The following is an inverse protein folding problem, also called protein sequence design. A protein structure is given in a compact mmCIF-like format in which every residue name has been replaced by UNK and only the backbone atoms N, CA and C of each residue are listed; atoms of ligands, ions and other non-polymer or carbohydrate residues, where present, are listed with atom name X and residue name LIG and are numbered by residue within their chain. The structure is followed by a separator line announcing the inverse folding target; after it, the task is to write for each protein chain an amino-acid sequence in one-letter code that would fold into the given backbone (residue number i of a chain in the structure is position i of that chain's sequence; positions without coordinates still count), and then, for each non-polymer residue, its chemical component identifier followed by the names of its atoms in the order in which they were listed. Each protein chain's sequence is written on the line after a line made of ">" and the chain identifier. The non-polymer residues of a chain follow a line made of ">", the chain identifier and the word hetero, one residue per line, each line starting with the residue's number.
data_IF_219854636928
#
_entry.id   IF_219854636928
#
_cell.length_a   1.000
_cell.length_b   1.000
_cell.length_c   1.000
_cell.angle_alpha   90.00
_cell.angle_beta   90.00
_cell.angle_gamma   90.00
#
_symmetry.space_group_name_H-M   'P 1'
#
loop_
_entity.id
_entity.type
_entity.pdbx_description
1 polymer ?
#
# COMPACT_ATOMS: atom_id res chain seq x y z
N UNK A 1 -7.16 6.25 7.45
CA UNK A 1 -6.88 5.72 6.57
C UNK A 1 -6.19 4.58 6.99
N UNK A 2 -6.62 3.39 5.81
CA UNK A 2 -6.06 2.17 6.46
C UNK A 2 -5.11 1.65 5.84
N UNK A 3 -4.20 1.14 6.36
CA UNK A 3 -2.73 -0.22 5.63
C UNK A 3 -3.02 -1.31 5.89
N UNK A 4 -2.54 -2.02 4.66
CA UNK A 4 -2.16 -3.55 4.73
C UNK A 4 -0.69 -3.47 4.47
N UNK A 5 0.04 -4.63 5.77
CA UNK A 5 1.67 -4.75 5.25
C UNK A 5 1.73 -6.20 5.79
N UNK A 6 2.48 -6.67 5.33
CA UNK A 6 3.25 -8.19 5.48
C UNK A 6 4.56 -8.39 6.01
N UNK A 7 5.07 -8.86 7.05
CA UNK A 7 6.31 -8.93 7.44
C UNK A 7 6.49 -9.94 8.28
N UNK A 8 8.11 -10.23 8.38
CA UNK A 8 8.66 -11.59 8.63
C UNK A 8 8.90 -11.10 9.99
N UNK A 9 8.30 -11.86 11.05
CA UNK A 9 8.63 -11.48 12.58
C UNK A 9 9.60 -12.74 12.88
N UNK A 10 10.16 -13.71 11.91
CA UNK A 10 11.28 -14.88 12.44
C UNK A 10 12.50 -14.43 11.88
N UNK A 11 13.10 -14.53 12.62
CA UNK A 11 14.82 -14.39 11.13
C UNK A 11 14.92 -15.97 10.92
N UNK A 12 15.75 -15.94 9.88
CA UNK A 12 16.17 -17.25 9.10
C UNK A 12 15.11 -18.40 8.78
N UNK A 13 13.71 -18.02 8.81
CA UNK A 13 12.43 -18.68 7.96
C UNK A 13 11.86 -17.90 7.23
N UNK A 14 11.07 -18.52 6.45
CA UNK A 14 10.13 -17.86 5.48
C UNK A 14 8.48 -17.89 5.74
N UNK A 15 8.26 -16.87 7.02
CA UNK A 15 6.99 -16.72 7.44
C UNK A 15 6.59 -15.05 7.51
N UNK A 16 5.55 -14.53 6.98
CA UNK A 16 5.04 -13.30 6.87
C UNK A 16 3.64 -13.75 7.42
N UNK A 17 3.39 -12.74 8.08
CA UNK A 17 2.32 -12.04 9.29
C UNK A 17 1.81 -10.54 8.09
N UNK A 18 0.17 -10.67 7.93
CA UNK A 18 0.04 -9.30 7.61
C UNK A 18 -0.37 -8.87 8.86
N UNK A 19 -0.73 -7.31 8.57
CA UNK A 19 -1.65 -6.65 10.06
C UNK A 19 -2.15 -5.58 8.60
N UNK A 20 -3.33 -5.75 9.35
CA UNK A 20 -4.29 -4.21 8.70
C UNK A 20 -4.52 -3.60 10.17
N UNK A 21 -4.06 -2.18 9.54
CA UNK A 21 -3.66 -1.31 10.67
C UNK A 21 -4.56 0.05 10.14
N UNK A 22 -5.35 1.10 11.22
CA UNK A 22 -5.47 2.31 10.63
C UNK A 22 -5.40 3.15 11.34
N UNK A 23 -5.22 4.79 11.10
CA UNK A 23 -4.97 5.66 11.67
C UNK A 23 -6.39 6.67 11.47
N UNK A 24 -6.53 7.16 12.79
CA UNK A 24 -7.39 8.34 12.51
C UNK A 24 -7.08 9.89 11.92
N UNK A 25 -7.68 10.00 10.44
CA UNK A 25 -7.15 10.96 9.81
C UNK A 25 -7.00 12.46 10.39
N UNK A 26 -8.69 12.36 11.52
CA UNK A 26 -8.88 13.94 12.24
C UNK A 26 -7.61 14.24 13.06
N UNK A 27 -6.63 13.21 13.59
CA UNK A 27 -5.65 13.56 14.63
C UNK A 27 -4.69 14.58 13.81
N UNK A 28 -3.96 15.50 14.64
CA UNK A 28 -2.43 15.96 13.86
C UNK A 28 -1.63 15.54 13.58
N UNK A 29 -0.95 16.50 12.17
CA UNK A 29 -0.15 14.84 11.90
C UNK A 29 1.10 14.52 12.52
N UNK A 30 1.69 15.31 13.72
CA UNK A 30 2.77 15.05 14.61
C UNK A 30 2.14 13.79 15.57
N UNK A 31 0.96 13.61 15.72
CA UNK A 31 0.85 12.49 16.65
C UNK A 31 -0.04 11.50 16.09
N UNK A 32 -0.81 11.62 14.67
CA UNK A 32 -1.58 10.78 14.09
C UNK A 32 -0.69 9.26 13.83
N UNK A 33 0.34 9.51 13.54
CA UNK A 33 0.98 7.88 13.47
C UNK A 33 1.90 7.11 14.42
N UNK A 34 2.03 7.88 15.70
CA UNK A 34 2.63 7.28 16.93
C UNK A 34 1.48 6.13 16.78
N UNK A 35 2.39 5.19 17.92
CA UNK A 35 1.97 3.78 18.01
C UNK A 35 0.78 3.54 18.34
N UNK A 36 0.64 4.91 19.80
CA UNK A 36 -0.87 4.66 20.38
C UNK A 36 -1.37 5.29 20.03
N UNK A 37 -1.58 5.82 18.91
CA UNK A 37 -2.84 6.23 17.95
C UNK A 37 -3.13 5.45 17.10
N UNK A 38 -2.17 4.43 16.77
CA UNK A 38 -2.37 3.50 15.63
C UNK A 38 -4.10 2.12 16.50
N UNK A 39 -4.50 1.99 15.33
CA UNK A 39 -5.64 1.14 15.29
C UNK A 39 -5.34 -0.39 14.93
N UNK A 40 -4.64 -1.33 15.76
CA UNK A 40 -4.73 -2.92 14.96
C UNK A 40 -6.00 -3.04 14.34
N UNK A 41 -6.64 -3.18 13.51
CA UNK A 41 -8.05 -3.59 12.72
C UNK A 41 -7.79 -5.50 12.57
N UNK A 42 -6.73 -6.33 12.40
CA UNK A 42 -6.98 -7.32 12.29
C UNK A 42 -5.32 -8.07 11.90
N UNK A 43 -5.40 -9.01 11.80
CA UNK A 43 -3.95 -10.30 11.70
C UNK A 43 -3.98 -11.06 11.04
N UNK A 44 -3.55 -11.54 9.81
CA UNK A 44 -3.81 -12.35 8.70
C UNK A 44 -2.46 -13.24 9.58
N UNK A 45 -2.77 -14.43 9.52
CA UNK A 45 -2.23 -15.58 9.52
C UNK A 45 -1.05 -15.85 8.70
N UNK A 46 0.09 -15.84 9.39
CA UNK A 46 1.25 -16.71 7.96
C UNK A 46 0.61 -18.45 7.68
N UNK A 47 1.75 -19.18 7.46
CA UNK A 47 3.48 -18.70 6.74
C UNK A 47 3.47 -17.59 5.64
N UNK A 48 2.23 -17.67 4.77
CA UNK A 48 2.32 -17.22 3.62
C UNK A 48 1.07 -16.01 3.51
N UNK A 49 1.43 -14.44 2.33
CA UNK A 49 0.63 -13.49 2.41
C UNK A 49 -0.73 -14.74 1.95
N UNK A 50 -2.06 -13.53 2.21
CA UNK A 50 -2.84 -14.07 2.31
C UNK A 50 -3.03 -14.10 0.87
N UNK A 51 -4.27 -15.08 0.43
CA UNK A 51 -3.58 -14.85 -1.47
C UNK A 51 -5.32 -14.12 -1.97
N UNK A 52 -4.58 -13.44 -2.93
CA UNK A 52 -5.94 -13.08 -3.62
C UNK A 52 -7.49 -12.51 -3.45
N UNK A 53 -8.22 -13.20 -3.28
CA UNK A 53 -9.24 -12.58 -2.50
C UNK A 53 -10.13 -13.50 -1.38
N UNK A 54 -9.07 -13.94 -1.33
CA UNK A 54 -9.15 -14.79 0.25
C UNK A 54 -9.17 -13.42 1.82
N UNK A 55 -8.58 -12.90 1.57
CA UNK A 55 -8.19 -11.27 2.08
C UNK A 55 -9.69 -10.25 2.31
N UNK A 56 -10.76 -10.78 1.64
CA UNK A 56 -12.05 -10.28 1.60
C UNK A 56 -12.66 -10.76 3.07
N UNK A 57 -12.47 -12.18 3.55
CA UNK A 57 -12.95 -12.68 4.47
C UNK A 57 -12.37 -11.72 6.05
N UNK A 58 -11.27 -11.34 5.54
CA UNK A 58 -10.54 -10.71 6.51
C UNK A 58 -11.25 -9.16 6.98
N UNK A 59 -11.61 -8.55 5.53
CA UNK A 59 -11.91 -7.36 5.89
C UNK A 59 -13.28 -6.79 5.84
N UNK A 60 -14.66 -8.13 5.79
CA UNK A 60 -15.92 -8.17 5.64
C UNK A 60 -16.10 -7.59 7.18
N UNK A 61 -15.81 -8.04 8.28
CA UNK A 61 -15.89 -7.62 9.61
C UNK A 61 -15.33 -6.18 9.55
N UNK A 62 -14.69 -5.15 9.34
CA UNK A 62 -14.12 -4.44 9.23
C UNK A 62 -15.06 -3.26 8.58
N UNK A 63 -15.61 -4.01 7.50
CA UNK A 63 -16.29 -3.21 6.79
C UNK A 63 -18.14 -3.24 7.15
N UNK A 64 -18.52 -4.27 7.98
CA UNK A 64 -19.54 -4.11 8.88
C UNK A 64 -19.82 -3.08 9.82
N UNK A 65 -18.49 -3.01 10.71
CA UNK A 65 -18.03 -1.62 11.41
C UNK A 65 -18.39 -0.09 10.95
N UNK A 66 -17.68 -0.67 9.35
CA UNK A 66 -17.07 0.24 8.85
C UNK A 66 -18.65 1.36 8.31
N UNK A 67 -19.59 0.57 7.68
CA UNK A 67 -21.17 0.79 7.25
C UNK A 67 -22.31 1.38 8.55
N UNK A 68 -21.70 0.56 9.30
CA UNK A 68 -22.22 0.82 10.88
C UNK A 68 -22.11 2.46 10.96
N UNK A 69 -20.46 2.60 10.92
CA UNK A 69 -19.98 3.85 11.58
C UNK A 69 -20.30 5.06 10.74
N UNK A 70 -20.67 4.63 9.32
CA UNK A 70 -20.72 5.77 8.44
C UNK A 70 -22.46 6.06 8.73
N UNK A 71 -23.00 5.28 8.98
CA UNK A 71 -24.85 5.34 9.02
C UNK A 71 -24.76 6.55 10.45
N UNK A 72 -23.72 6.19 11.25
CA UNK A 72 -23.68 7.13 12.48
C UNK A 72 -24.23 6.40 14.23
N UNK A 73 -23.10 6.70 14.71
CA UNK A 73 -23.64 5.71 15.86
C UNK A 73 -23.45 6.84 17.31
N UNK A 74 -24.21 6.63 17.82
CA UNK A 74 -24.32 6.92 19.56
C UNK A 74 -23.64 6.78 20.12
N UNK A 75 -22.68 7.72 20.65
CA UNK A 75 -22.35 7.31 22.03
C UNK A 75 -22.67 7.67 23.01
N UNK A 76 -22.77 7.30 24.27
CA UNK A 76 -23.53 7.50 25.34
C UNK A 76 -23.25 8.41 26.59
N UNK A 77 -21.82 8.53 26.01
CA UNK A 77 -20.96 9.78 27.47
C UNK A 77 -19.92 9.35 26.49
N UNK A 78 -19.06 10.42 26.58
CA UNK A 78 -17.41 10.83 26.00
C UNK A 78 -16.83 11.21 27.55
N UNK A 79 -15.78 12.00 27.52
CA UNK A 79 -15.42 12.54 28.42
C UNK A 79 -15.72 14.03 28.34
N UNK A 80 -15.58 14.61 27.11
CA UNK A 80 -15.79 15.71 26.72
C UNK A 80 -17.35 15.99 26.93
N UNK A 81 -18.34 14.80 26.14
CA UNK A 81 -19.45 14.89 25.81
C UNK A 81 -20.18 14.01 26.88
N UNK A 82 -20.89 14.40 28.05
CA UNK A 82 -21.70 13.76 28.91
C UNK A 82 -22.86 13.05 28.48
N UNK A 83 -23.81 14.22 27.54
CA UNK A 83 -24.84 13.82 27.17
C UNK A 83 -24.42 13.03 26.18
N UNK A 84 -23.70 12.75 25.82
CA UNK A 84 -23.03 11.81 24.66
C UNK A 84 -23.17 12.12 23.43
N UNK A 85 -22.98 11.63 22.42
CA UNK A 85 -22.65 12.25 21.21
C UNK A 85 -22.81 11.24 19.78
N UNK A 86 -23.39 11.92 19.08
CA UNK A 86 -23.51 10.85 17.70
C UNK A 86 -22.17 10.93 17.01
N UNK A 87 -21.83 10.26 16.19
CA UNK A 87 -20.56 10.00 15.52
C UNK A 87 -20.35 9.65 14.25
N UNK A 88 -19.72 10.01 13.15
CA UNK A 88 -19.66 9.23 11.81
C UNK A 88 -18.26 8.68 11.95
N UNK A 89 -17.97 7.65 10.93
CA UNK A 89 -16.58 7.72 10.42
C UNK A 89 -16.95 6.87 9.12
N UNK A 90 -15.35 7.75 8.23
CA UNK A 90 -15.77 7.25 6.76
C UNK A 90 -14.29 6.94 6.26
N UNK A 91 -14.04 5.72 5.74
CA UNK A 91 -12.49 5.22 5.08
C UNK A 91 -12.39 6.00 4.05
N UNK A 92 -11.41 7.12 4.74
CA UNK A 92 -11.33 7.98 3.29
C UNK A 92 -9.71 7.45 2.03
N UNK A 93 -8.90 6.80 2.75
CA UNK A 93 -7.75 6.44 1.99
C UNK A 93 -7.19 5.05 2.65
N UNK A 94 -6.51 4.10 1.64
CA UNK A 94 -5.99 3.24 1.65
C UNK A 94 -4.64 3.81 1.22
N UNK A 95 -3.59 3.66 2.43
CA UNK A 95 -2.19 3.62 1.97
C UNK A 95 -1.71 2.50 1.90
N UNK A 96 -1.22 1.58 1.37
CA UNK A 96 -0.32 0.51 1.21
C UNK A 96 0.61 0.33 0.08
N UNK A 97 1.93 -0.43 -0.19
CA UNK A 97 2.60 -0.91 -1.08
C UNK A 97 1.41 -1.37 -2.14
N UNK A 98 2.27 -1.27 -3.56
CA UNK A 98 1.30 -1.52 -4.61
C UNK A 98 0.45 -2.94 -4.64
N UNK A 99 1.29 -4.38 -4.36
CA UNK A 99 0.47 -5.63 -4.03
C UNK A 99 -0.63 -5.48 -3.43
N UNK A 100 -0.38 -5.00 -2.12
CA UNK A 100 -1.64 -4.81 -1.05
C UNK A 100 -2.81 -3.97 -1.36
N UNK A 101 -2.09 -3.25 -2.24
CA UNK A 101 -3.47 -2.16 -2.35
C UNK A 101 -4.14 -2.62 -2.99
N UNK A 102 -3.50 -3.40 -3.91
CA UNK A 102 -4.38 -4.14 -5.25
C UNK A 102 -5.06 -5.19 -4.86
N UNK A 103 -4.44 -6.05 -3.84
CA UNK A 103 -5.37 -6.86 -3.44
C UNK A 103 -6.47 -6.44 -2.97
N UNK A 104 -6.49 -5.60 -1.79
CA UNK A 104 -7.54 -4.86 -0.60
C UNK A 104 -8.51 -3.82 -1.62
N UNK A 105 -8.19 -3.29 -2.68
CA UNK A 105 -9.30 -2.90 -3.48
C UNK A 105 -9.74 -3.76 -4.90
N UNK A 106 -9.45 -4.63 -4.80
CA UNK A 106 -9.75 -5.70 -6.13
C UNK A 106 -9.21 -5.25 -7.20
N UNK A 107 -8.08 -4.69 -7.37
CA UNK A 107 -7.22 -4.21 -8.51
C UNK A 107 -6.46 -5.42 -8.93
N UNK A 108 -5.81 -5.36 -10.11
CA UNK A 108 -4.87 -6.92 -10.48
C UNK A 108 -3.79 -6.03 -10.93
N UNK A 109 -2.62 -6.71 -10.49
CA UNK A 109 -1.00 -6.05 -10.60
C UNK A 109 -0.51 -6.52 -11.97
N UNK A 110 -0.27 -7.64 -12.58
CA UNK A 110 0.23 -8.22 -13.84
C UNK A 110 0.22 -7.03 -14.88
N UNK A 111 -1.12 -6.94 -15.05
CA UNK A 111 -2.02 -6.06 -16.54
C UNK A 111 -1.82 -4.39 -16.32
N UNK A 112 -2.16 -4.29 -15.25
CA UNK A 112 -3.01 -2.86 -15.12
C UNK A 112 -1.71 -1.99 -14.38
N UNK A 113 -1.02 -1.14 -15.12
CA UNK A 113 -0.18 -0.47 -14.30
C UNK A 113 -0.58 0.70 -13.38
N UNK A 114 -1.54 0.67 -13.40
CA UNK A 114 -2.38 2.11 -12.20
C UNK A 114 -4.20 2.11 -12.30
N UNK A 115 -3.31 1.89 -11.04
CA UNK A 115 -5.72 1.90 -10.42
C UNK A 115 -6.11 3.26 -11.14
N UNK A 116 -5.77 4.02 -11.67
CA UNK A 116 -6.13 5.50 -11.91
C UNK A 116 -6.63 5.74 -13.07
N UNK A 117 -6.01 4.99 -14.32
CA UNK A 117 -6.19 4.99 -15.51
C UNK A 117 -6.33 3.66 -16.37
N UNK A 118 -6.68 3.84 -17.66
CA UNK A 118 -6.88 2.45 -18.60
C UNK A 118 -5.86 2.26 -19.20
N UNK A 119 -4.33 2.70 -18.93
CA UNK A 119 -2.82 2.82 -19.48
C UNK A 119 -3.05 1.18 -18.93
N UNK A 120 -2.43 -0.12 -19.66
CA UNK A 120 -1.73 -1.33 -20.00
C UNK A 120 -0.40 -1.26 -19.85
N UNK A 121 -0.07 -1.94 -19.46
CA UNK A 121 1.88 -2.00 -19.60
C UNK A 121 2.01 -2.96 -20.67
N UNK A 122 3.11 -2.70 -21.39
CA UNK A 122 3.34 -2.94 -22.89
C UNK A 122 3.81 -4.50 -22.81
N UNK A 123 3.51 -5.61 -22.98
CA UNK A 123 4.51 -6.89 -22.94
C UNK A 123 5.11 -7.61 -24.20
N UNK A 124 6.87 -6.79 -24.04
CA UNK A 124 7.83 -7.51 -24.95
C UNK A 124 8.97 -7.88 -23.94
N UNK A 125 9.71 -9.03 -24.63
CA UNK A 125 10.63 -10.31 -24.42
C UNK A 125 10.47 -10.50 -22.90
N UNK A 126 8.87 -11.26 -22.55
CA UNK A 126 8.98 -11.86 -21.46
C UNK A 126 8.34 -10.59 -20.67
N UNK A 127 8.69 -9.82 -20.78
CA UNK A 127 8.45 -8.51 -19.23
C UNK A 127 7.21 -7.50 -19.33
N UNK A 128 6.55 -7.55 -18.46
CA UNK A 128 5.97 -5.88 -18.38
C UNK A 128 7.18 -4.72 -18.42
N UNK A 129 6.76 -3.78 -19.63
CA UNK A 129 7.35 -2.54 -20.04
C UNK A 129 6.43 -1.56 -19.87
N UNK A 130 7.00 -0.61 -19.07
CA UNK A 130 6.11 0.56 -18.17
C UNK A 130 6.37 2.02 -19.31
N UNK A 131 7.30 1.71 -20.36
CA UNK A 131 7.61 3.01 -21.21
C UNK A 131 6.90 3.60 -21.69
N UNK A 132 6.72 4.36 -22.36
CA UNK A 132 5.87 5.45 -23.21
C UNK A 132 5.13 6.10 -22.51
N UNK A 133 5.16 6.95 -21.65
CA UNK A 133 4.83 7.57 -20.32
C UNK A 133 4.78 9.39 -21.37
N UNK A 134 5.26 8.83 -22.67
CA UNK A 134 5.73 10.28 -23.16
C UNK A 134 4.00 10.40 -23.48
N UNK A 135 3.63 12.07 -24.12
CA UNK A 135 2.23 12.29 -24.50
C UNK A 135 1.24 12.16 -23.26
N UNK A 136 1.26 11.80 -21.91
CA UNK A 136 0.04 11.62 -21.32
C UNK A 136 -1.28 12.20 -21.46
N UNK A 137 -1.40 13.19 -22.19
CA UNK A 137 -2.68 13.62 -22.44
C UNK A 137 -3.36 12.67 -23.66
N UNK A 138 -3.02 11.79 -24.49
CA UNK A 138 -3.11 11.34 -25.19
C UNK A 138 -3.86 9.66 -24.76
N UNK A 139 -2.89 9.42 -23.76
CA UNK A 139 -3.60 8.29 -23.29
C UNK A 139 -3.98 8.09 -22.24
N UNK A 140 -3.93 9.10 -21.65
CA UNK A 140 -4.41 8.81 -19.96
C UNK A 140 -6.03 9.21 -20.35
N UNK A 141 -6.34 8.26 -19.77
CA UNK A 141 -7.93 7.82 -19.72
C UNK A 141 -8.36 7.20 -18.46
N UNK A 142 -9.20 8.19 -17.82
CA UNK A 142 -9.29 7.58 -16.26
C UNK A 142 -10.18 6.79 -16.12
N UNK A 143 -10.33 5.91 -15.03
CA UNK A 143 -11.22 4.51 -14.91
C UNK A 143 -12.14 5.17 -13.97
N UNK A 144 -13.70 4.78 -14.62
CA UNK A 144 -14.99 4.78 -14.50
C UNK A 144 -15.18 4.08 -13.00
N UNK A 145 -15.45 4.80 -11.79
CA UNK A 145 -16.13 3.94 -10.43
C UNK A 145 -17.05 3.33 -10.35
N UNK A 146 -17.91 3.82 -11.45
CA UNK A 146 -19.60 2.87 -11.92
C UNK A 146 -19.09 1.58 -12.58
N UNK A 147 -18.06 1.63 -13.39
CA UNK A 147 -17.76 0.39 -14.32
C UNK A 147 -16.99 -0.61 -13.49
N UNK A 148 -16.23 -0.05 -13.06
CA UNK A 148 -15.69 -0.79 -11.44
C UNK A 148 -15.75 -1.55 -10.62
N UNK A 149 -17.32 -0.79 -10.40
CA UNK A 149 -18.25 -1.45 -9.21
C UNK A 149 -18.95 -2.30 -10.05
N UNK A 150 -19.32 -2.40 -11.40
CA UNK A 150 -20.58 -2.57 -12.39
C UNK A 150 -19.15 -4.36 -12.45
N UNK A 151 -18.30 -4.28 -12.84
CA UNK A 151 -17.28 -5.39 -13.06
C UNK A 151 -17.05 -6.17 -11.95
N UNK A 152 -16.73 -5.78 -11.06
CA UNK A 152 -16.42 -6.40 -9.35
C UNK A 152 -17.56 -7.14 -9.21
N UNK A 153 -18.84 -6.43 -9.09
CA UNK A 153 -19.86 -7.21 -8.94
C UNK A 153 -20.01 -8.45 -10.18
N UNK A 154 -20.00 -7.98 -11.29
CA UNK A 154 -19.82 -9.31 -12.47
C UNK A 154 -19.16 -10.39 -11.96
N UNK A 155 -17.62 -9.78 -11.60
CA UNK A 155 -16.99 -11.10 -11.40
C UNK A 155 -17.36 -11.67 -10.34
N UNK A 156 -17.90 -11.20 -9.08
CA UNK A 156 -18.38 -11.90 -7.90
C UNK A 156 -19.31 -13.18 -8.42
N UNK A 157 -20.41 -12.48 -9.29
CA UNK A 157 -21.24 -13.58 -10.17
C UNK A 157 -20.79 -14.80 -10.88
N UNK A 158 -19.52 -14.82 -10.92
CA UNK A 158 -19.13 -16.01 -11.86
C UNK A 158 -18.98 -17.17 -11.14
N UNK A 159 -19.59 -17.87 -11.49
CA UNK A 159 -19.81 -19.76 -10.56
C UNK A 159 -18.48 -20.68 -11.30
N UNK A 160 -17.30 -20.06 -11.46
CA UNK A 160 -16.32 -20.77 -11.72
C UNK A 160 -14.95 -20.00 -11.59
N UNK A 161 -14.14 -20.84 -11.18
CA UNK A 161 -12.28 -20.42 -10.97
C UNK A 161 -11.93 -19.70 -12.64
N UNK A 162 -12.34 -20.92 -13.09
CA UNK A 162 -11.61 -20.33 -15.11
C UNK A 162 -12.30 -18.96 -15.50
N UNK A 163 -13.94 -18.84 -14.84
CA UNK A 163 -14.73 -17.46 -15.25
C UNK A 163 -14.21 -16.62 -14.80
N UNK A 164 -13.88 -16.62 -13.52
CA UNK A 164 -12.86 -15.34 -12.74
C UNK A 164 -11.71 -15.11 -13.27
N UNK A 165 -10.56 -16.11 -13.58
CA UNK A 165 -9.95 -16.08 -14.25
C UNK A 165 -9.77 -15.07 -15.62
N UNK A 166 -10.51 -15.42 -16.52
CA UNK A 166 -11.27 -15.05 -17.72
C UNK A 166 -11.50 -13.53 -17.72
N UNK A 167 -12.72 -12.97 -16.65
CA UNK A 167 -13.01 -12.18 -16.48
C UNK A 167 -11.58 -10.64 -15.96
N UNK A 168 -11.00 -11.70 -14.96
CA UNK A 168 -10.08 -10.29 -14.65
C UNK A 168 -8.81 -10.27 -16.16
N UNK A 169 -8.70 -11.49 -16.37
CA UNK A 169 -8.03 -11.27 -18.33
C UNK A 169 -8.24 -10.20 -18.78
N UNK A 170 -9.55 -10.10 -19.07
CA UNK A 170 -10.18 -8.95 -19.71
C UNK A 170 -10.14 -7.94 -18.66
N UNK A 171 -11.12 -7.54 -17.83
CA UNK A 171 -11.93 -6.52 -16.96
C UNK A 171 -10.29 -5.82 -15.64
N UNK A 172 -9.69 -6.85 -15.70
CA UNK A 172 -8.56 -6.17 -14.74
C UNK A 172 -9.56 -6.23 -13.22
N UNK A 173 -10.36 -6.17 -13.05
CA UNK A 173 -10.91 -5.91 -11.48
C UNK A 173 -11.41 -7.58 -11.15
N UNK A 174 -11.83 -7.62 -10.12
CA UNK A 174 -11.89 -8.30 -8.70
C UNK A 174 -12.69 -8.12 -7.76
N UNK A 175 -13.94 -8.81 -6.96
CA UNK A 175 -14.82 -8.40 -5.78
C UNK A 175 -13.54 -8.24 -4.80
N UNK A 176 -14.24 -6.43 -4.09
CA UNK A 176 -13.54 -6.40 -2.70
C UNK A 176 -14.54 -5.87 -1.79
N UNK A 177 -14.64 -6.06 -0.32
CA UNK A 177 -15.38 -5.76 0.42
C UNK A 177 -15.77 -4.54 0.97
N UNK A 178 -14.59 -3.72 -0.06
CA UNK A 178 -14.45 -2.08 0.50
C UNK A 178 -15.74 -1.81 -1.03
N UNK A 179 -15.84 -2.42 -1.85
CA UNK A 179 -16.54 -1.83 -2.54
C UNK A 179 -18.35 -1.72 -1.92
N UNK A 180 -18.77 -2.37 -0.48
CA UNK A 180 -19.33 -2.05 -0.03
C UNK A 180 -20.48 -0.46 0.44
N UNK A 181 -19.09 -0.10 0.47
CA UNK A 181 -19.22 1.41 1.00
C UNK A 181 -19.63 1.98 0.13
N UNK A 182 -20.95 2.35 0.47
CA UNK A 182 -20.98 3.57 -0.60
C UNK A 182 -20.63 4.57 -0.97
N UNK A 183 -19.73 5.24 -0.16
CA UNK A 183 -18.81 6.50 -0.82
C UNK A 183 -16.88 5.90 -1.38
N UNK A 184 -17.28 4.83 -1.01
CA UNK A 184 -16.12 4.20 -1.38
C UNK A 184 -15.07 4.47 -2.78
N UNK A 185 -14.69 5.40 -3.12
CA UNK A 185 -14.03 5.00 -4.66
C UNK A 185 -12.50 4.28 -5.12
N UNK A 186 -12.78 3.34 -5.26
CA UNK A 186 -11.33 2.76 -5.64
C UNK A 186 -10.79 3.00 -6.53
N UNK A 187 -10.89 3.90 -7.25
CA UNK A 187 -10.13 4.59 -8.34
C UNK A 187 -9.19 6.04 -7.62
N UNK A 188 -10.01 6.66 -6.28
CA UNK A 188 -9.90 7.87 -6.02
C UNK A 188 -8.74 7.56 -4.72
N UNK A 189 -9.15 6.43 -3.37
CA UNK A 189 -9.21 6.37 -2.36
C UNK A 189 -7.96 5.61 -2.29
N UNK A 190 -6.96 5.12 -3.21
CA UNK A 190 -5.78 4.51 -2.93
C UNK A 190 -4.84 5.73 -3.29
N UNK A 191 -3.94 5.67 -2.62
CA UNK A 191 -2.78 6.37 -2.46
C UNK A 191 -1.32 6.09 -2.42
N UNK A 192 -0.56 6.82 -3.57
CA UNK A 192 0.65 5.86 -3.65
C UNK A 192 1.55 5.87 -2.30
N UNK A 193 1.99 4.77 -1.86
CA UNK A 193 2.80 4.75 -0.58
C UNK A 193 4.09 5.39 -0.83
N UNK A 194 4.21 6.61 -0.37
CA UNK A 194 5.72 7.32 -0.48
C UNK A 194 6.74 6.02 -0.20
N UNK A 195 6.61 5.39 0.95
CA UNK A 195 8.19 4.57 1.59
C UNK A 195 8.23 3.90 0.42
N UNK A 196 7.40 2.74 -0.23
CA UNK A 196 7.57 1.75 -1.43
C UNK A 196 7.88 2.86 -3.17
N UNK A 197 7.20 3.88 -3.04
CA UNK A 197 7.39 4.27 -4.39
C UNK A 197 9.01 5.17 -4.20
N UNK A 198 8.87 6.03 -3.32
CA UNK A 198 9.75 7.27 -3.43
C UNK A 198 11.11 6.54 -3.04
N UNK A 199 11.13 5.99 -2.10
CA UNK A 199 12.06 5.50 -1.19
C UNK A 199 13.00 4.22 -1.42
N UNK A 200 11.96 3.37 -1.63
CA UNK A 200 12.41 1.72 -2.15
C UNK A 200 12.67 1.77 -3.54
N UNK A 201 11.74 2.39 -4.18
CA UNK A 201 11.51 1.99 -5.70
C UNK A 201 12.65 3.47 -6.72
N UNK A 202 12.04 4.66 -6.56
CA UNK A 202 13.21 5.58 -6.96
C UNK A 202 14.11 6.32 -6.73
N UNK A 203 14.35 6.21 -5.49
CA UNK A 203 15.72 6.51 -4.94
C UNK A 203 16.76 5.49 -4.82
N UNK A 204 16.41 4.15 -5.16
CA UNK A 204 17.33 3.17 -5.39
C UNK A 204 17.21 3.09 -6.90
N UNK A 205 16.59 3.04 -7.59
CA UNK A 205 16.40 3.16 -9.31
C UNK A 205 17.76 4.22 -9.76
N UNK A 206 17.71 5.54 -9.10
CA UNK A 206 18.33 6.65 -9.17
C UNK A 206 19.85 5.78 -9.14
N UNK A 207 20.15 5.98 -7.75
CA UNK A 207 21.38 5.40 -7.00
C UNK A 207 21.97 3.96 -8.12
N UNK A 208 21.04 3.13 -8.22
CA UNK A 208 21.55 1.96 -8.94
C UNK A 208 21.79 2.45 -10.65
N UNK A 209 21.02 2.67 -11.25
CA UNK A 209 20.48 2.85 -12.92
C UNK A 209 21.69 4.02 -13.29
N UNK A 210 21.36 5.47 -12.59
CA UNK A 210 22.02 6.82 -13.12
C UNK A 210 23.03 6.70 -12.36
N UNK A 211 23.53 6.55 -11.09
CA UNK A 211 24.77 7.36 -10.37
C UNK A 211 25.94 5.69 -10.52
N UNK A 212 25.73 4.82 -10.16
CA UNK A 212 26.67 3.77 -10.32
C UNK A 212 26.71 3.19 -11.52
N UNK A 213 24.97 2.53 -12.07
CA UNK A 213 25.32 2.36 -13.99
C UNK A 213 26.16 3.08 -14.61
N UNK A 214 26.13 4.32 -15.14
CA UNK A 214 26.39 5.42 -15.77
C UNK A 214 28.14 5.97 -14.91
N UNK A 215 28.39 5.22 -13.76
CA UNK A 215 29.78 5.88 -13.45
C UNK A 215 29.93 7.29 -12.72
N UNK A 216 28.67 7.85 -11.97
CA UNK A 216 28.94 8.89 -11.50
C UNK A 216 29.57 9.03 -10.27
N UNK A 217 28.58 7.81 -9.34
CA UNK A 217 29.85 7.50 -8.59
C UNK A 217 30.67 6.53 -8.90
N UNK A 218 31.86 6.53 -8.23
CA UNK A 218 32.97 4.91 -7.91
C UNK A 218 32.98 4.32 -6.61
N UNK A 219 33.27 3.14 -7.04
CA UNK A 219 33.49 2.65 -5.87
C UNK A 219 33.92 3.23 -4.76
N UNK A 220 35.52 3.97 -5.22
CA UNK A 220 36.01 4.56 -3.72
C UNK A 220 34.97 5.96 -3.03
N UNK A 221 33.87 6.68 -4.13
CA UNK A 221 33.15 7.36 -3.43
C UNK A 221 32.34 6.95 -2.96
N UNK A 222 31.71 5.67 -2.91
CA UNK A 222 30.89 4.79 -2.06
C UNK A 222 31.53 4.65 -0.95
N UNK A 223 32.32 3.88 -0.88
CA UNK A 223 33.62 3.53 0.45
C UNK A 223 33.60 5.05 1.08
N UNK A 224 34.17 5.98 1.27
CA UNK A 224 34.08 7.22 1.00
C UNK A 224 32.78 7.77 2.05
N UNK A 225 31.80 7.40 1.63
CA UNK A 225 30.33 7.74 1.94
C UNK A 225 29.97 6.73 3.10
N UNK A 226 30.21 5.77 2.75
CA UNK A 226 29.84 4.28 3.61
C UNK A 226 30.93 5.22 4.59
N UNK A 227 31.84 5.39 4.79
CA UNK A 227 32.58 5.74 6.33
C UNK A 227 32.28 7.21 6.88
N UNK A 228 31.77 8.11 6.55
CA UNK A 228 31.22 9.07 6.53
C UNK A 228 29.80 8.99 7.21
N UNK A 229 29.18 8.22 6.62
CA UNK A 229 27.81 7.72 7.16
C UNK A 229 28.30 6.80 8.87
N UNK A 230 29.02 6.16 8.65
CA UNK A 230 29.37 5.02 9.96
C UNK A 230 29.68 6.21 11.05
N UNK A 231 30.34 7.54 10.69
CA UNK A 231 30.19 8.75 11.74
C UNK A 231 28.94 9.24 12.29
N UNK A 232 28.07 8.83 11.98
CA UNK A 232 26.90 9.54 12.27
C UNK A 232 26.34 8.87 13.56
N UNK A 233 25.87 9.71 14.65
CA UNK A 233 25.42 9.19 15.75
C UNK A 233 23.67 9.29 15.45
N UNK A 234 23.02 8.24 15.24
CA UNK A 234 21.68 8.80 14.78
C UNK A 234 21.23 8.85 16.60
N UNK A 235 20.44 9.70 17.08
CA UNK A 235 19.44 9.38 18.24
C UNK A 235 18.76 7.96 17.74
N UNK A 236 18.15 7.70 19.11
CA UNK A 236 17.04 6.00 18.83
C UNK A 236 15.51 6.32 18.73
N UNK A 237 15.52 7.79 18.36
CA UNK A 237 14.13 7.98 18.38
C UNK A 237 14.35 7.75 16.56
N UNK A 238 15.29 8.23 16.00
CA UNK A 238 15.42 7.78 14.59
C UNK A 238 15.62 6.62 13.87
N UNK A 239 15.45 6.60 12.35
CA UNK A 239 15.87 5.31 11.76
C UNK A 239 17.22 4.95 12.22
N UNK A 240 17.82 3.68 11.77
CA UNK A 240 18.99 3.22 12.00
C UNK A 240 19.81 3.88 10.25
N UNK A 241 21.02 3.74 10.03
CA UNK A 241 21.80 4.01 8.89
C UNK A 241 21.80 3.11 8.19
N UNK A 242 21.74 4.00 6.48
CA UNK A 242 21.30 2.42 5.66
C UNK A 242 23.35 2.28 5.78
N UNK A 243 23.34 1.04 5.61
CA UNK A 243 24.36 -0.03 5.67
C UNK A 243 24.87 -0.48 4.24
N UNK A 244 26.08 -0.85 4.02
CA UNK A 244 26.28 -2.08 3.03
C UNK A 244 26.10 -0.71 1.66
N UNK A 245 26.41 0.29 1.69
CA UNK A 245 26.32 1.59 0.55
C UNK A 245 27.39 1.23 -0.22
N UNK A 246 28.73 0.30 0.36
CA UNK A 246 29.97 0.27 -0.78
C UNK A 246 29.96 -0.67 -1.59
N UNK A 247 28.42 -1.48 -1.20
CA UNK A 247 27.98 -2.55 -1.87
C UNK A 247 27.01 -2.09 -3.23
N UNK A 248 27.06 -1.05 -3.56
CA UNK A 248 25.94 -0.41 -4.12
C UNK A 248 24.12 -0.75 -3.53
N UNK A 249 24.14 -1.56 -2.16
CA UNK A 249 23.44 -2.02 -1.97
C UNK A 249 22.57 -1.46 -0.36
N UNK A 250 22.89 -0.78 0.06
CA UNK A 250 22.58 0.32 0.93
C UNK A 250 21.48 1.03 0.78
N UNK A 251 21.17 1.68 -0.40
CA UNK A 251 20.35 2.74 -0.43
C UNK A 251 18.98 2.54 -0.39
N UNK A 252 18.51 1.40 0.65
CA UNK A 252 16.91 1.28 0.51
C UNK A 252 17.21 2.24 1.32
N UNK A 253 15.82 3.77 1.53
CA UNK A 253 15.82 4.57 2.35
C UNK A 253 14.53 4.32 2.86
N UNK A 254 14.65 3.26 4.10
CA UNK A 254 13.63 2.93 4.85
C UNK A 254 13.87 3.68 6.44
N UNK A 255 14.98 4.45 6.68
CA UNK A 255 15.54 4.29 7.69
C UNK A 255 16.02 5.74 8.24
N UNK A 256 15.30 6.93 7.40
CA UNK A 256 15.34 8.16 8.23
C UNK A 256 13.47 8.49 9.17
N UNK A 257 12.49 7.36 8.26
CA UNK A 257 11.12 7.31 8.58
C UNK A 257 11.13 6.07 9.77
N UNK A 258 11.74 5.40 9.90
CA UNK A 258 10.93 4.01 10.33
C UNK A 258 11.88 4.01 12.13
N UNK A 259 11.84 5.06 12.74
CA UNK A 259 12.29 4.82 14.12
C UNK A 259 10.72 3.97 14.98
N UNK A 260 9.45 4.42 14.14
CA UNK A 260 8.31 4.05 15.07
C UNK A 260 7.29 3.16 14.08
N UNK A 261 8.20 2.80 13.05
CA UNK A 261 7.12 1.82 12.09
C UNK A 261 7.83 0.13 11.87
N UNK A 262 8.47 -0.20 12.61
CA UNK A 262 8.83 -1.65 13.19
C UNK A 262 8.13 -1.92 14.15
N UNK A 263 7.11 -2.39 14.20
CA UNK A 263 6.00 -3.93 15.02
C UNK A 263 6.97 -5.05 14.79
#
# INVERSE_FOLDING_TARGET
>A
MINLDWFQPYDGTFYSIGVIYAAVCNLPHDIRFKRENLLVLGLLPGPNEVSLHKINHYIAPIVNELELLWSGITLNQTFECQNGKNIRAALVLISCDIPAARKICGHISALVSCHRCMKRANYEDHQHNFAGMEDMENWFITRDSTEHRRNALAWRSCNSTNSRKNFVSEKGVRWSELLRLPYFDPIRFIIVDPMHCLFLGIARWIMKRIWIDECVLTLNDLKQIQEKMNQFKIPADLGQIPGNIERGKGFRTIQLISGEFSL
#
